data_IF_846898812443
#
_entry.id   IF_846898812443
#
_cell.length_a   1.000
_cell.length_b   1.000
_cell.length_c   1.000
_cell.angle_alpha   90.00
_cell.angle_beta   90.00
_cell.angle_gamma   90.00
#
_symmetry.space_group_name_H-M   'P 1'
#
loop_
_entity.id
_entity.type
_entity.pdbx_description
1 polymer ?
#
# COMPACT_ATOMS: atom_id res chain seq x y z
N UNK A 1 2.97 4.51 31.71
CA UNK A 1 3.69 4.20 30.31
C UNK A 1 2.64 3.02 29.65
N UNK A 2 1.88 3.29 28.67
CA UNK A 2 0.96 2.36 27.55
C UNK A 2 1.85 2.38 26.56
N UNK A 3 1.73 1.09 26.21
CA UNK A 3 2.50 0.19 24.75
C UNK A 3 1.36 -0.42 23.69
N UNK A 4 1.16 0.09 22.89
CA UNK A 4 0.52 -0.68 21.82
C UNK A 4 1.41 -1.11 20.52
N UNK A 5 1.30 -2.57 20.48
CA UNK A 5 1.84 -3.42 19.27
C UNK A 5 0.77 -3.47 18.80
N UNK A 6 0.54 -2.82 17.31
CA UNK A 6 0.14 -2.95 16.43
C UNK A 6 0.42 -4.15 15.67
N UNK A 7 -0.56 -5.19 15.26
CA UNK A 7 0.15 -6.28 13.83
C UNK A 7 0.01 -5.51 12.50
N UNK A 8 -0.82 -4.44 12.56
CA UNK A 8 -1.74 -3.80 11.08
C UNK A 8 0.01 -2.86 10.71
N UNK A 9 0.07 -2.30 9.62
CA UNK A 9 -0.26 -3.11 8.25
C UNK A 9 0.37 -4.38 7.65
N UNK A 10 0.97 -5.40 8.43
CA UNK A 10 1.59 -6.64 8.64
C UNK A 10 0.42 -7.36 7.59
N UNK A 11 1.24 -7.76 6.50
CA UNK A 11 0.33 -9.02 5.43
C UNK A 11 -0.36 -9.87 5.98
N UNK A 12 -1.47 -10.17 5.46
CA UNK A 12 -1.68 -10.36 4.19
C UNK A 12 -2.43 -9.17 3.52
N UNK A 13 -2.33 -7.98 4.11
CA UNK A 13 -3.09 -6.57 3.16
C UNK A 13 -4.73 -6.93 2.68
N UNK A 14 -5.36 -7.40 3.42
CA UNK A 14 -6.95 -7.61 3.38
C UNK A 14 -7.68 -6.68 4.17
N UNK A 15 -7.83 -5.43 4.35
CA UNK A 15 -8.26 -4.68 5.22
C UNK A 15 -8.33 -3.14 4.31
N UNK A 16 -9.71 -2.94 3.76
CA UNK A 16 -10.26 -1.33 3.63
C UNK A 16 -9.85 -0.10 4.54
N UNK A 17 -9.26 0.85 4.05
CA UNK A 17 -9.84 2.15 5.05
C UNK A 17 -10.64 2.05 5.83
N UNK A 18 -12.09 1.90 5.75
CA UNK A 18 -12.83 2.03 6.39
C UNK A 18 -12.79 0.27 7.87
N UNK A 19 -12.14 -0.26 7.57
CA UNK A 19 -11.84 -1.67 8.06
C UNK A 19 -12.60 -2.86 7.81
N UNK A 20 -13.04 -2.49 6.71
CA UNK A 20 -13.73 -3.73 6.23
C UNK A 20 -13.05 -4.77 6.13
N UNK A 21 -12.79 -5.97 5.33
CA UNK A 21 -11.82 -7.22 5.11
C UNK A 21 -12.55 -7.25 3.69
N UNK A 22 -11.65 -7.62 2.50
CA UNK A 22 -12.24 -7.96 1.37
C UNK A 22 -11.49 -9.88 1.06
N UNK A 23 -12.17 -10.62 0.36
CA UNK A 23 -11.39 -11.73 -0.27
C UNK A 23 -10.62 -11.64 -1.72
N UNK A 24 -9.39 -11.71 -1.42
CA UNK A 24 -8.76 -11.83 -2.36
C UNK A 24 -7.23 -13.61 -1.76
N UNK A 25 -6.96 -13.72 -3.01
CA UNK A 25 -5.73 -14.58 -3.34
C UNK A 25 -4.53 -14.59 -2.14
N UNK A 26 -3.68 -15.20 -1.46
CA UNK A 26 -2.83 -14.99 -0.64
C UNK A 26 -2.03 -16.42 -0.69
N UNK A 27 -0.86 -16.31 -0.68
CA UNK A 27 -0.43 -14.91 -0.61
C UNK A 27 -0.58 -14.37 -1.85
N UNK A 28 -0.21 -13.16 -2.50
CA UNK A 28 -0.52 -12.02 -3.52
C UNK A 28 0.63 -13.54 -4.61
N UNK A 29 -0.11 -13.71 -5.86
CA UNK A 29 0.38 -14.92 -6.64
C UNK A 29 1.62 -14.66 -6.62
N UNK A 30 2.83 -14.76 -6.31
CA UNK A 30 3.97 -15.79 -7.04
C UNK A 30 5.08 -15.69 -5.53
N UNK A 31 5.12 -15.54 -4.34
CA UNK A 31 5.53 -15.94 -3.35
C UNK A 31 5.32 -15.27 -2.18
N UNK A 32 5.36 -15.98 -0.76
CA UNK A 32 5.21 -15.08 0.45
C UNK A 32 6.49 -14.25 0.48
N UNK A 33 7.32 -14.35 0.03
CA UNK A 33 8.61 -13.16 0.19
C UNK A 33 9.13 -12.74 -1.09
N UNK A 34 9.12 -12.85 -1.87
CA UNK A 34 9.44 -12.17 -3.29
C UNK A 34 8.10 -11.99 -4.79
N UNK A 35 8.49 -11.05 -5.13
CA UNK A 35 7.11 -10.64 -6.20
C UNK A 35 8.12 -10.58 -7.78
N UNK A 36 8.07 -11.46 -8.30
CA UNK A 36 8.67 -11.74 -9.42
C UNK A 36 7.96 -10.54 -10.79
N UNK A 37 7.55 -9.67 -10.70
CA UNK A 37 6.87 -9.20 -12.06
C UNK A 37 6.27 -7.54 -11.30
N UNK A 38 5.93 -6.54 -12.04
CA UNK A 38 5.68 -5.14 -11.82
C UNK A 38 4.61 -5.30 -11.50
N UNK A 39 3.34 -6.05 -12.08
CA UNK A 39 1.79 -5.76 -11.68
C UNK A 39 1.38 -6.74 -10.72
N UNK A 40 2.45 -7.63 -9.95
CA UNK A 40 2.01 -8.45 -8.75
C UNK A 40 2.64 -7.32 -7.71
N UNK A 41 3.64 -6.52 -7.87
CA UNK A 41 3.94 -5.78 -6.79
C UNK A 41 3.79 -4.99 -6.63
N UNK A 42 2.80 -3.89 -7.78
CA UNK A 42 1.93 -2.80 -8.21
C UNK A 42 0.56 -2.92 -7.51
N UNK A 43 0.16 -4.42 -7.30
CA UNK A 43 -1.07 -4.99 -6.92
C UNK A 43 -0.47 -4.87 -5.35
N UNK A 44 0.55 -6.16 -4.64
CA UNK A 44 0.99 -5.91 -2.85
C UNK A 44 1.07 -4.55 -2.51
N UNK A 45 1.39 -3.32 -3.14
CA UNK A 45 1.51 -2.39 -2.95
C UNK A 45 0.42 -1.72 -2.60
N UNK A 46 -0.74 -1.54 -3.73
CA UNK A 46 -2.08 -0.82 -3.27
C UNK A 46 -2.81 -1.72 -1.72
N UNK A 47 -2.53 -2.96 -2.01
CA UNK A 47 -3.37 -3.80 -0.65
C UNK A 47 -3.05 -2.90 0.37
N UNK A 48 -1.05 -2.96 0.38
CA UNK A 48 -0.65 -2.57 1.97
C UNK A 48 -0.94 -1.28 2.47
N UNK A 49 -0.81 -0.52 0.59
CA UNK A 49 -1.65 1.53 1.00
C UNK A 49 -3.30 1.39 2.15
N UNK A 50 -3.68 0.69 1.13
CA UNK A 50 -5.12 0.30 1.93
C UNK A 50 -5.45 0.07 3.40
N UNK A 51 -4.61 -1.06 3.72
CA UNK A 51 -4.41 -1.80 5.08
C UNK A 51 -3.71 -0.65 5.93
N UNK A 52 -2.75 -0.09 5.51
CA UNK A 52 -1.76 1.42 6.03
C UNK A 52 -2.96 2.52 6.56
N UNK A 53 -3.88 2.88 5.46
CA UNK A 53 -4.73 3.38 5.94
C UNK A 53 -6.14 3.38 6.97
N UNK A 54 -6.48 2.34 7.14
CA UNK A 54 -6.75 1.97 8.29
C UNK A 54 -6.07 1.99 9.49
N UNK A 55 -5.11 1.57 9.38
CA UNK A 55 -3.78 1.86 10.43
C UNK A 55 -3.68 3.26 10.87
N UNK A 56 -4.00 4.25 10.07
CA UNK A 56 -4.29 5.63 10.13
C UNK A 56 -5.15 6.03 11.21
N UNK A 57 -6.43 5.27 10.50
CA UNK A 57 -7.91 5.64 11.31
C UNK A 57 -8.17 4.67 12.78
N UNK A 58 -7.22 4.10 13.23
CA UNK A 58 -7.28 3.02 14.28
C UNK A 58 -6.31 4.63 14.87
N UNK A 59 -5.01 4.98 14.55
CA UNK A 59 -4.28 5.89 15.00
C UNK A 59 -4.76 6.97 15.51
N UNK A 60 -5.97 7.69 14.50
CA UNK A 60 -6.58 8.69 14.77
C UNK A 60 -7.98 8.44 16.14
N UNK A 61 -8.78 7.82 15.94
CA UNK A 61 -9.31 6.94 17.06
C UNK A 61 -8.79 7.08 17.91
N UNK A 62 -7.18 6.45 18.89
CA UNK A 62 -6.82 6.29 19.92
C UNK A 62 -6.67 8.02 20.30
N UNK A 63 -5.96 8.51 19.28
CA UNK A 63 -5.57 9.91 19.55
C UNK A 63 -7.16 10.67 19.73
N UNK A 64 -7.76 10.38 18.86
CA UNK A 64 -9.65 11.07 19.44
C UNK A 64 -9.96 10.47 20.86
N UNK A 65 -10.03 9.55 21.62
CA UNK A 65 -10.49 9.02 22.85
C UNK A 65 -9.28 9.66 24.10
N UNK A 66 -7.74 10.38 23.58
CA UNK A 66 -7.12 11.19 24.31
C UNK A 66 -7.65 12.30 24.84
N UNK A 67 -7.93 12.96 23.96
CA UNK A 67 -8.39 14.37 23.56
C UNK A 67 -9.97 14.28 24.60
N UNK A 68 -10.83 13.13 24.49
CA UNK A 68 -11.78 13.52 24.96
C UNK A 68 -11.67 13.17 26.25
N UNK A 69 -10.60 12.11 26.63
CA UNK A 69 -10.29 11.97 28.32
C UNK A 69 -9.80 13.47 28.88
N UNK A 70 -9.30 14.38 27.57
CA UNK A 70 -8.50 15.39 28.33
C UNK A 70 -7.31 15.22 28.80
N UNK A 71 -6.64 14.43 28.18
CA UNK A 71 -5.16 13.56 28.59
C UNK A 71 -4.21 14.12 27.03
N UNK A 72 -4.57 14.51 26.35
CA UNK A 72 -3.89 14.40 24.75
C UNK A 72 -2.52 15.72 25.57
N UNK A 73 -3.57 16.57 25.73
CA UNK A 73 -2.36 17.97 26.02
C UNK A 73 -0.83 17.63 26.80
N UNK A 74 -1.15 16.29 27.96
CA UNK A 74 -0.03 16.32 28.64
C UNK A 74 0.38 14.72 28.40
N UNK A 75 0.03 14.05 27.27
CA UNK A 75 0.37 12.98 27.36
C UNK A 75 1.90 12.71 26.15
N UNK A 76 2.73 12.52 26.12
CA UNK A 76 3.92 11.80 25.21
C UNK A 76 3.19 10.85 24.57
N UNK A 77 3.06 11.14 23.02
CA UNK A 77 2.68 10.07 22.19
C UNK A 77 3.90 9.64 21.03
N UNK A 78 4.27 8.61 20.81
CA UNK A 78 5.50 8.37 19.75
C UNK A 78 4.70 7.07 19.12
N UNK A 79 4.62 7.42 17.44
CA UNK A 79 4.07 6.50 16.83
C UNK A 79 5.46 6.04 15.59
N UNK A 80 5.99 4.59 15.84
CA UNK A 80 7.06 4.01 15.06
C UNK A 80 6.72 2.87 14.43
N UNK A 81 7.55 2.16 13.33
CA UNK A 81 7.59 1.18 13.14
C UNK A 81 8.90 0.40 13.39
N UNK A 82 8.93 -1.21 13.30
CA UNK A 82 9.88 -1.76 13.51
C UNK A 82 10.77 -1.84 12.08
N UNK A 83 9.86 -1.99 11.02
CA UNK A 83 10.75 -1.66 10.05
C UNK A 83 9.95 -1.70 8.58
N UNK A 84 10.45 -1.34 7.69
CA UNK A 84 9.62 -1.26 6.47
C UNK A 84 9.41 -2.40 5.73
N UNK A 85 8.94 -1.92 4.31
CA UNK A 85 8.73 -3.24 3.14
C UNK A 85 9.11 -2.92 2.09
N UNK A 86 9.49 -3.91 1.02
CA UNK A 86 9.95 -3.30 -0.07
C UNK A 86 8.63 -3.82 -1.25
N UNK A 87 8.17 -3.13 -1.91
CA UNK A 87 7.84 -3.18 -3.19
C UNK A 87 8.11 -3.22 -4.70
N UNK A 88 9.57 -3.64 -4.88
CA UNK A 88 10.30 -3.63 -5.98
C UNK A 88 10.02 -4.92 -6.30
N UNK A 89 9.96 -4.95 -7.64
CA UNK A 89 9.88 -6.58 -8.71
C UNK A 89 11.27 -6.87 -8.71
N UNK A 90 11.41 -8.73 -8.51
CA UNK A 90 12.37 -9.23 -8.27
C UNK A 90 13.22 -9.45 -6.87
N UNK A 91 12.32 -8.70 -6.03
CA UNK A 91 12.62 -8.09 -4.65
C UNK A 91 12.22 -8.92 -3.45
N UNK A 92 12.85 -9.45 -2.77
CA UNK A 92 12.33 -9.58 -1.16
C UNK A 92 11.08 -8.81 -0.51
N UNK A 93 10.40 -8.83 -0.14
CA UNK A 93 9.26 -7.86 0.88
C UNK A 93 10.12 -7.30 1.99
N UNK A 94 10.72 -8.38 2.83
CA UNK A 94 11.48 -7.80 4.38
C UNK A 94 12.51 -8.47 4.56
N UNK A 95 13.41 -9.42 4.20
CA UNK A 95 14.88 -10.15 4.13
C UNK A 95 15.47 -8.91 2.84
N UNK A 96 16.68 -8.34 3.50
CA UNK A 96 17.35 -7.11 3.02
C UNK A 96 18.46 -7.73 1.82
N UNK A 97 17.88 -6.86 0.29
CA UNK A 97 18.97 -7.09 -0.19
C UNK A 97 19.52 -5.77 -1.02
N UNK A 98 20.54 -6.07 -2.01
CA UNK A 98 21.23 -4.54 -1.87
C UNK A 98 20.01 -3.48 -2.74
N UNK A 99 19.38 -4.29 -3.79
CA UNK A 99 18.23 -3.35 -4.33
C UNK A 99 16.88 -3.00 -3.41
N UNK A 100 16.43 -3.21 -2.26
CA UNK A 100 15.66 -3.53 -1.56
C UNK A 100 15.75 -2.88 -0.02
N UNK A 101 16.95 -2.60 0.46
CA UNK A 101 17.55 -2.13 1.88
C UNK A 101 17.18 -1.01 2.10
N UNK A 102 16.41 0.21 0.99
CA UNK A 102 16.19 1.79 1.20
C UNK A 102 14.65 1.91 1.23
N UNK A 103 13.76 0.82 0.89
CA UNK A 103 12.03 0.65 0.84
C UNK A 103 12.34 -0.41 3.23
N UNK A 104 13.34 -0.58 3.71
CA UNK A 104 13.33 -1.76 4.77
C UNK A 104 13.52 -1.00 6.48
N UNK A 105 14.89 0.10 5.67
CA UNK A 105 15.56 0.74 6.36
C UNK A 105 14.83 1.83 7.18
N UNK A 106 13.75 2.79 6.67
CA UNK A 106 13.69 3.67 6.75
C UNK A 106 12.03 3.42 7.38
N UNK A 107 11.83 4.11 8.76
CA UNK A 107 10.14 3.90 9.38
C UNK A 107 9.99 5.18 9.77
N UNK A 108 8.74 5.51 9.97
CA UNK A 108 8.08 6.94 10.60
C UNK A 108 8.77 6.73 12.01
N UNK A 109 9.04 7.85 12.24
CA UNK A 109 9.24 8.39 13.59
C UNK A 109 8.66 9.98 14.27
N UNK A 110 7.57 9.55 14.65
CA UNK A 110 6.34 10.69 14.60
C UNK A 110 6.12 10.90 16.75
N UNK A 111 7.11 12.15 17.12
CA UNK A 111 6.22 12.42 18.69
C UNK A 111 6.24 13.34 18.63
N UNK A 112 4.72 13.17 19.73
CA UNK A 112 3.94 14.68 19.99
C UNK A 112 4.64 14.63 21.56
N UNK A 113 5.16 16.12 21.98
CA UNK A 113 5.51 16.07 23.33
C UNK A 113 4.33 16.86 23.88
N UNK A 114 4.61 16.79 25.77
CA UNK A 114 3.50 17.50 26.59
C UNK A 114 3.85 18.66 26.09
N UNK A 115 2.81 19.43 25.99
CA UNK A 115 2.41 21.27 25.74
C UNK A 115 2.69 21.08 24.27
N UNK A 116 3.25 20.37 23.26
CA UNK A 116 3.63 20.86 22.31
C UNK A 116 2.81 22.05 21.51
N UNK A 117 3.10 23.26 21.22
CA UNK A 117 2.04 23.75 20.45
C UNK A 117 2.83 24.11 18.72
N UNK A 118 3.95 23.88 18.24
CA UNK A 118 4.33 23.98 17.25
C UNK A 118 5.44 22.75 16.56
N UNK A 119 4.67 22.43 15.38
CA UNK A 119 5.49 21.12 14.73
C UNK A 119 6.88 21.36 14.70
N UNK A 120 7.89 20.44 14.40
CA UNK A 120 9.20 20.90 14.07
C UNK A 120 9.78 19.44 13.32
N UNK A 121 10.68 19.36 12.20
CA UNK A 121 11.41 18.24 11.76
C UNK A 121 12.29 18.45 11.83
N UNK A 122 12.79 16.91 12.67
CA UNK A 122 14.31 16.93 12.99
C UNK A 122 15.05 15.79 11.43
N UNK A 123 15.86 16.58 11.09
CA UNK A 123 16.59 15.77 9.84
C UNK A 123 17.60 15.22 10.34
N UNK A 124 18.08 14.81 11.14
CA UNK A 124 19.52 14.59 12.00
C UNK A 124 19.18 12.89 11.92
N UNK A 125 20.23 12.34 11.14
CA UNK A 125 19.55 10.53 11.46
C UNK A 125 19.92 10.13 12.70
N UNK A 126 18.46 9.57 12.73
CA UNK A 126 17.79 8.86 14.06
C UNK A 126 18.24 7.25 13.51
N UNK A 127 17.95 6.28 14.78
CA UNK A 127 17.42 5.05 14.31
C UNK A 127 16.69 4.44 15.81
N UNK A 128 15.87 3.26 16.08
CA UNK A 128 15.46 2.82 16.67
C UNK A 128 15.76 2.99 18.25
N UNK A 129 16.96 2.95 18.52
CA UNK A 129 17.69 2.70 19.67
C UNK A 129 17.85 3.86 20.36
N UNK A 130 17.27 5.00 19.43
CA UNK A 130 17.35 6.44 19.93
C UNK A 130 15.70 7.00 20.71
N UNK A 131 14.63 6.06 20.21
CA UNK A 131 13.94 6.19 20.77
C UNK A 131 13.69 5.98 22.70
N UNK A 132 14.18 5.02 23.04
CA UNK A 132 14.08 5.04 24.97
C UNK A 132 14.76 6.33 25.25
N UNK A 133 16.07 6.62 25.19
CA UNK A 133 16.74 7.82 25.64
C UNK A 133 16.05 9.11 25.09
N UNK A 134 15.47 9.05 24.07
CA UNK A 134 14.39 10.50 23.54
C UNK A 134 13.21 10.07 24.94
N UNK A 135 12.90 9.36 25.10
CA UNK A 135 11.41 9.10 26.07
C UNK A 135 12.11 9.35 27.34
N UNK A 136 13.38 8.74 28.00
CA UNK A 136 13.87 9.36 29.38
C UNK A 136 14.22 10.89 29.28
N UNK A 137 14.62 11.23 28.20
CA UNK A 137 15.15 13.07 28.26
C UNK A 137 13.86 14.01 28.49
N UNK A 138 13.31 13.44 27.53
CA UNK A 138 11.34 14.08 27.25
C UNK A 138 10.44 14.19 29.14
N UNK A 139 10.75 12.82 29.66
CA UNK A 139 10.60 12.79 31.24
C UNK A 139 11.24 13.70 32.23
N UNK A 140 12.46 14.13 31.81
CA UNK A 140 13.50 14.74 32.83
C UNK A 140 13.91 13.59 33.61
N UNK A 141 13.84 12.23 33.53
CA UNK A 141 14.24 11.01 34.01
C UNK A 141 16.23 10.51 34.15
N UNK A 142 16.26 10.52 34.94
CA UNK A 142 17.27 10.15 35.08
C UNK A 142 17.72 8.53 35.44
N UNK A 143 18.63 7.67 34.33
CA UNK A 143 18.87 6.60 34.43
C UNK A 143 20.20 6.51 34.56
N UNK A 144 20.78 5.54 35.71
CA UNK A 144 21.79 5.02 35.55
C UNK A 144 22.43 3.39 34.89
N UNK A 145 22.23 3.88 33.64
CA UNK A 145 22.56 2.88 32.43
C UNK A 145 22.93 3.20 31.31
N UNK A 146 23.84 2.49 30.82
CA UNK A 146 24.74 3.26 29.07
C UNK A 146 23.63 2.45 28.44
N UNK A 147 23.31 3.58 27.19
CA UNK A 147 22.51 3.00 26.53
C UNK A 147 23.47 3.42 24.82
N UNK A 148 23.06 2.65 24.36
CA UNK A 148 23.89 2.73 22.86
C UNK A 148 23.37 3.95 21.74
N UNK A 149 21.70 4.18 21.94
CA UNK A 149 21.13 5.04 20.94
C UNK A 149 21.57 6.71 22.10
N UNK A 150 20.57 7.98 21.30
CA UNK A 150 20.66 9.28 22.21
C UNK A 150 19.61 9.87 21.86
N UNK A 151 19.49 10.69 22.75
CA UNK A 151 17.98 11.82 22.77
C UNK A 151 17.87 12.19 21.46
N UNK A 152 16.87 12.47 20.39
CA UNK A 152 17.16 13.09 19.30
C UNK A 152 16.73 14.75 19.30
N UNK A 153 16.53 14.97 20.90
CA UNK A 153 16.88 16.07 20.78
C UNK A 153 18.26 16.70 21.64
N UNK A 154 18.97 15.67 21.65
CA UNK A 154 20.48 16.38 21.95
C UNK A 154 21.34 16.55 20.75
N UNK A 155 22.68 16.27 21.28
CA UNK A 155 23.71 16.66 19.85
C UNK A 155 23.24 15.79 18.47
N UNK A 156 22.80 16.65 17.49
CA UNK A 156 22.36 16.05 16.19
C UNK A 156 24.12 15.03 15.97
N UNK A 157 23.22 13.95 15.25
CA UNK A 157 24.44 12.77 14.58
C UNK A 157 25.28 13.80 13.44
N UNK A 158 26.42 13.26 12.99
CA UNK A 158 27.32 13.76 11.80
C UNK A 158 26.55 12.92 10.85
N UNK A 159 26.11 13.88 9.73
CA UNK A 159 25.82 13.77 8.22
C UNK A 159 26.11 12.66 7.81
N UNK A 160 27.49 12.33 7.81
CA UNK A 160 28.00 10.71 7.61
C UNK A 160 27.51 9.85 8.25
N UNK A 161 26.96 9.77 9.20
CA UNK A 161 26.74 8.43 9.80
C UNK A 161 25.63 7.90 9.25
N UNK A 162 26.27 6.72 8.83
CA UNK A 162 25.18 5.14 8.42
C UNK A 162 24.48 4.83 9.12
N UNK A 163 22.99 4.35 8.59
CA UNK A 163 22.02 4.01 9.25
C UNK A 163 22.53 2.39 8.87
N UNK A 164 22.20 1.76 10.05
CA UNK A 164 22.52 0.12 9.80
C UNK A 164 21.03 -0.45 10.70
N UNK A 165 21.43 -2.45 9.86
CA UNK A 165 20.42 -3.29 10.40
C UNK A 165 21.53 -4.17 11.03
N UNK A 166 21.06 -5.35 11.93
CA UNK A 166 21.70 -6.25 12.54
C UNK A 166 21.19 -7.04 10.96
N UNK A 167 22.10 -8.09 10.66
CA UNK A 167 21.97 -8.84 9.45
C UNK A 167 20.94 -10.23 10.44
N UNK A 168 20.24 -10.82 9.56
CA UNK A 168 19.29 -11.85 9.41
C UNK A 168 19.53 -13.19 8.51
N UNK A 169 19.80 -14.36 9.02
CA UNK A 169 19.94 -15.73 8.05
C UNK A 169 19.29 -15.64 6.74
N UNK A 170 18.15 -14.84 6.98
CA UNK A 170 17.24 -14.87 5.52
C UNK A 170 17.51 -13.64 4.43
N UNK A 171 18.28 -12.70 4.85
CA UNK A 171 18.91 -11.54 3.49
C UNK A 171 19.78 -12.10 2.76
N UNK A 172 19.26 -11.58 1.80
CA UNK A 172 20.51 -11.81 0.58
C UNK A 172 21.50 -10.74 0.36
N UNK A 173 22.00 -9.88 1.17
CA UNK A 173 23.11 -8.55 1.48
C UNK A 173 23.95 -9.72 2.03
N UNK A 174 25.22 -9.21 2.41
CA UNK A 174 26.30 -10.01 3.68
C UNK A 174 27.07 -8.99 4.08
N UNK A 175 26.67 -9.33 5.04
CA UNK A 175 26.90 -8.68 6.62
C UNK A 175 28.57 -7.95 6.55
N UNK A 176 28.19 -6.41 7.07
CA UNK A 176 30.33 -6.53 7.23
C UNK A 176 30.89 -7.25 8.53
N UNK A 177 31.69 -7.03 8.92
CA UNK A 177 32.78 -8.19 10.02
C UNK A 177 32.08 -7.66 11.16
N UNK A 178 31.42 -6.69 11.77
CA UNK A 178 30.42 -6.54 12.88
C UNK A 178 29.19 -6.81 12.80
N UNK A 179 28.71 -7.39 12.08
CA UNK A 179 27.32 -8.25 12.15
C UNK A 179 26.30 -7.16 11.53
N UNK A 180 26.61 -6.06 10.92
CA UNK A 180 25.34 -5.14 10.21
C UNK A 180 25.98 -5.22 8.97
N UNK A 181 24.50 -5.12 8.32
CA UNK A 181 24.22 -4.18 7.14
C UNK A 181 24.49 -2.76 6.83
N UNK A 182 24.67 -2.41 6.17
CA UNK A 182 24.99 -0.47 6.25
C UNK A 182 23.96 -0.21 4.88
N UNK A 183 23.09 0.93 5.21
CA UNK A 183 22.68 1.75 3.97
C UNK A 183 23.57 2.74 3.86
N UNK A 184 23.26 4.04 2.70
CA UNK A 184 23.85 5.21 2.38
C UNK A 184 22.50 6.21 2.79
N UNK A 185 22.44 6.92 3.89
CA UNK A 185 21.66 7.43 4.54
C UNK A 185 20.96 8.70 3.81
N UNK A 186 21.87 9.36 3.69
CA UNK A 186 21.15 10.84 2.75
C UNK A 186 20.64 10.18 1.61
N UNK A 187 21.37 9.33 0.38
CA UNK A 187 21.06 8.86 -0.90
C UNK A 187 20.04 7.82 -1.08
N UNK A 188 19.88 6.74 0.38
CA UNK A 188 18.70 5.93 0.75
C UNK A 188 17.84 6.33 0.31
N UNK A 189 17.24 7.96 1.37
CA UNK A 189 16.69 8.09 1.81
C UNK A 189 15.77 9.08 0.64
N UNK A 190 16.76 10.16 -0.04
CA UNK A 190 16.51 10.85 -1.35
C UNK A 190 15.70 9.61 -2.12
N UNK A 191 16.45 8.29 -2.75
CA UNK A 191 16.33 7.52 -3.30
C UNK A 191 15.07 6.25 -3.29
N UNK A 192 14.09 6.80 -1.47
CA UNK A 192 12.78 6.55 -1.09
C UNK A 192 12.12 7.22 -1.64
N UNK A 193 12.37 8.58 -0.97
CA UNK A 193 10.98 9.69 -1.48
C UNK A 193 11.06 9.58 -3.06
N UNK A 194 12.16 9.50 -3.38
CA UNK A 194 11.64 9.69 -5.24
C UNK A 194 11.02 7.91 -5.38
N UNK A 195 11.37 6.98 -5.84
CA UNK A 195 10.89 5.52 -5.83
C UNK A 195 9.08 5.13 -4.86
N UNK A 196 9.12 6.36 -4.02
CA UNK A 196 7.53 5.61 -3.32
C UNK A 196 6.40 6.93 -3.34
N UNK A 197 7.04 8.35 -4.20
CA UNK A 197 6.30 9.17 -4.19
C UNK A 197 4.80 9.07 -5.46
N UNK A 198 4.01 9.23 -4.07
CA UNK A 198 2.32 9.19 -3.99
C UNK A 198 1.40 10.52 -4.69
N UNK A 199 1.57 10.58 -6.01
CA UNK A 199 0.65 11.86 -6.36
C UNK A 199 -1.21 11.29 -6.19
N UNK A 200 -1.31 11.83 -4.93
CA UNK A 200 -2.59 11.69 -4.28
C UNK A 200 -3.63 12.30 -4.44
N UNK A 201 -3.66 13.06 -6.16
CA UNK A 201 -4.50 14.41 -6.37
C UNK A 201 -5.20 14.83 -5.22
N UNK A 202 -6.17 15.54 -5.87
CA UNK A 202 -7.08 16.34 -5.20
C UNK A 202 -8.60 16.07 -4.44
N UNK A 203 -8.75 14.27 -4.95
CA UNK A 203 -9.48 13.42 -4.44
C UNK A 203 -9.46 12.61 -3.63
N UNK A 204 -9.33 13.00 -2.39
CA UNK A 204 -8.54 12.39 -1.57
C UNK A 204 -9.11 11.16 -1.42
N UNK A 205 -10.62 10.56 -0.93
CA UNK A 205 -10.67 8.97 -1.13
C UNK A 205 -10.10 8.15 -2.39
N UNK A 206 -9.78 8.53 -3.28
CA UNK A 206 -9.66 7.88 -4.78
C UNK A 206 -8.12 8.09 -4.73
N UNK A 207 -7.28 8.56 -3.34
CA UNK A 207 -5.84 8.46 -3.87
C UNK A 207 -4.50 7.07 -3.95
N UNK A 208 -5.89 6.18 -3.06
CA UNK A 208 -5.11 4.76 -2.84
C UNK A 208 -5.16 3.78 -3.91
N UNK A 209 -6.50 4.54 -4.63
CA UNK A 209 -7.22 3.75 -6.16
C UNK A 209 -7.07 4.10 -7.11
N UNK A 210 -5.82 5.57 -7.24
CA UNK A 210 -5.55 6.47 -8.18
C UNK A 210 -3.88 6.04 -8.46
N UNK A 211 -3.55 4.82 -9.14
CA UNK A 211 -1.97 4.72 -9.06
C UNK A 211 -1.73 4.45 -10.87
N UNK A 212 -0.57 4.30 -10.87
CA UNK A 212 0.10 4.28 -12.50
C UNK A 212 -0.50 4.73 -13.74
N UNK A 213 -0.29 5.07 -15.11
CA UNK A 213 -0.36 5.22 -15.87
C UNK A 213 -1.65 5.50 -16.31
N UNK A 214 -2.37 5.02 -15.45
CA UNK A 214 -4.43 5.08 -15.89
C UNK A 214 -4.65 5.12 -14.68
N UNK A 215 -4.07 5.49 -13.32
CA UNK A 215 -4.43 5.73 -12.42
C UNK A 215 -5.75 7.04 -12.19
N UNK A 216 -5.62 8.16 -13.15
CA UNK A 216 -6.55 9.34 -13.58
C UNK A 216 -8.11 8.86 -13.96
N UNK A 217 -7.59 7.76 -14.38
CA UNK A 217 -8.77 6.91 -14.91
C UNK A 217 -10.22 6.96 -13.97
N UNK A 218 -9.01 6.80 -12.58
CA UNK A 218 -10.52 5.81 -11.23
C UNK A 218 -11.41 7.07 -10.89
N UNK A 219 -12.30 7.03 -10.72
CA UNK A 219 -13.22 7.94 -10.30
C UNK A 219 -14.45 8.84 -11.61
N UNK A 220 -13.66 8.27 -12.94
CA UNK A 220 -14.35 8.86 -13.83
C UNK A 220 -15.60 7.98 -14.33
N UNK A 221 -16.77 8.82 -15.10
CA UNK A 221 -17.79 8.38 -15.71
C UNK A 221 -17.25 7.69 -17.08
N UNK A 222 -17.98 6.29 -17.24
CA UNK A 222 -17.20 5.60 -18.15
C UNK A 222 -17.93 6.62 -19.54
N UNK A 223 -19.20 7.02 -19.67
CA UNK A 223 -19.52 8.24 -20.68
C UNK A 223 -18.96 9.41 -20.71
N UNK A 224 -18.26 9.42 -19.76
CA UNK A 224 -16.99 10.48 -20.46
C UNK A 224 -16.01 10.16 -21.96
N UNK A 225 -16.05 9.02 -22.29
CA UNK A 225 -15.38 8.54 -23.27
C UNK A 225 -16.10 8.28 -24.43
N UNK A 226 -15.85 8.65 -25.89
CA UNK A 226 -16.49 8.37 -27.12
C UNK A 226 -16.57 7.03 -27.43
N UNK A 227 -18.43 6.90 -27.83
CA UNK A 227 -18.86 5.40 -27.24
C UNK A 227 -18.18 4.39 -28.00
N UNK A 228 -17.68 3.64 -26.96
CA UNK A 228 -16.73 2.23 -26.87
C UNK A 228 -17.54 1.37 -28.09
N UNK A 229 -16.67 1.32 -28.98
CA UNK A 229 -16.65 0.44 -30.30
C UNK A 229 -16.85 -1.15 -29.67
N UNK A 230 -17.59 -2.18 -29.54
CA UNK A 230 -17.61 -3.29 -29.15
C UNK A 230 -16.08 -3.72 -29.94
N UNK A 231 -14.99 -4.41 -28.48
CA UNK A 231 -13.95 -5.14 -29.00
C UNK A 231 -14.10 -6.12 -30.09
N UNK A 232 -15.06 -7.11 -29.59
CA UNK A 232 -15.51 -7.95 -30.48
C UNK A 232 -14.65 -9.27 -29.32
N UNK A 233 -14.07 -9.00 -28.33
CA UNK A 233 -13.63 -9.73 -26.89
C UNK A 233 -14.46 -10.09 -26.20
N UNK A 234 -14.17 -10.93 -25.43
CA UNK A 234 -14.92 -11.66 -24.52
C UNK A 234 -14.57 -11.87 -23.39
N UNK A 235 -14.91 -11.74 -21.85
CA UNK A 235 -14.15 -11.66 -20.72
C UNK A 235 -15.00 -12.09 -19.83
N UNK A 236 -14.68 -13.12 -18.65
CA UNK A 236 -15.42 -14.00 -17.68
C UNK A 236 -14.73 -13.69 -16.71
N UNK A 237 -15.88 -12.77 -16.13
CA UNK A 237 -15.56 -12.61 -14.10
C UNK A 237 -15.26 -13.80 -13.55
N UNK A 238 -14.83 -13.68 -12.37
CA UNK A 238 -14.81 -14.70 -11.01
C UNK A 238 -15.84 -14.54 -10.55
N UNK A 239 -17.01 -15.26 -10.42
CA UNK A 239 -17.51 -14.74 -8.95
C UNK A 239 -18.50 -14.21 -8.85
N UNK A 240 -19.15 -13.87 -10.23
CA UNK A 240 -19.44 -12.65 -10.59
C UNK A 240 -21.51 -12.23 -9.37
N UNK A 241 -21.30 -13.30 -9.26
CA UNK A 241 -22.84 -13.41 -8.59
C UNK A 241 -22.69 -12.84 -6.90
N UNK A 242 -21.30 -12.48 -6.56
CA UNK A 242 -21.21 -11.47 -5.28
C UNK A 242 -21.62 -10.35 -5.69
N UNK A 243 -21.77 -9.77 -6.44
CA UNK A 243 -22.36 -7.72 -7.05
C UNK A 243 -23.74 -7.70 -6.89
N UNK A 244 -24.90 -9.50 -7.18
CA UNK A 244 -26.48 -9.42 -7.38
C UNK A 244 -26.91 -8.68 -6.21
N UNK A 245 -26.39 -8.85 -5.22
CA UNK A 245 -26.64 -8.47 -3.59
C UNK A 245 -25.93 -7.95 -2.79
N UNK A 246 -24.99 -6.57 -2.87
CA UNK A 246 -24.37 -6.22 -1.93
C UNK A 246 -24.68 -5.57 -0.58
N UNK A 247 -24.50 -5.78 0.38
CA UNK A 247 -24.68 -4.67 1.31
C UNK A 247 -23.46 -4.08 1.79
N UNK A 248 -23.51 -2.53 1.42
CA UNK A 248 -22.47 -1.70 2.43
C UNK A 248 -22.26 -1.77 3.31
N UNK A 249 -22.97 -2.17 4.16
CA UNK A 249 -22.42 -1.85 5.94
C UNK A 249 -22.14 -3.49 6.11
N UNK A 250 -21.55 -4.61 5.50
CA UNK A 250 -21.23 -5.41 5.83
C UNK A 250 -19.74 -5.67 6.17
N UNK A 251 -19.41 -6.35 6.94
CA UNK A 251 -17.81 -6.79 7.88
C UNK A 251 -16.67 -6.99 6.24
N UNK A 252 -17.01 -7.46 4.99
CA UNK A 252 -16.53 -7.84 3.86
C UNK A 252 -16.97 -7.15 2.34
N UNK A 253 -16.56 -6.79 1.91
CA UNK A 253 -17.11 -6.13 0.94
C UNK A 253 -16.06 -7.32 -0.64
N UNK A 254 -17.09 -7.21 -1.94
CA UNK A 254 -16.51 -7.58 -2.91
C UNK A 254 -15.87 -6.48 -3.93
N UNK A 255 -14.52 -6.05 -3.25
CA UNK A 255 -13.82 -5.22 -3.92
C UNK A 255 -13.06 -5.57 -4.57
N UNK A 256 -12.43 -6.91 -5.06
CA UNK A 256 -11.36 -8.07 -5.45
C UNK A 256 -11.73 -8.15 -7.08
N UNK A 257 -12.10 -7.43 -7.83
CA UNK A 257 -12.93 -7.96 -9.07
C UNK A 257 -11.63 -8.90 -10.07
N UNK A 258 -11.71 -9.98 -10.51
CA UNK A 258 -11.06 -10.86 -11.30
C UNK A 258 -11.19 -11.52 -12.20
N UNK A 259 -10.75 -11.90 -13.56
CA UNK A 259 -11.10 -12.80 -14.31
C UNK A 259 -10.24 -13.03 -15.68
N UNK A 260 -10.65 -13.42 -16.61
CA UNK A 260 -10.03 -13.46 -17.88
C UNK A 260 -10.75 -13.41 -19.03
N UNK A 261 -9.31 -13.12 -19.79
CA UNK A 261 -9.98 -12.70 -21.17
C UNK A 261 -9.78 -13.95 -22.17
N UNK A 262 -10.56 -14.51 -22.71
CA UNK A 262 -10.74 -15.80 -23.20
C UNK A 262 -9.54 -15.77 -25.03
N UNK A 263 -9.54 -14.70 -25.61
CA UNK A 263 -8.63 -14.92 -26.57
C UNK A 263 -7.41 -15.12 -26.52
N UNK A 264 -6.88 -14.64 -25.03
CA UNK A 264 -5.32 -14.62 -24.18
C UNK A 264 -4.54 -14.09 -24.69
N UNK A 265 -4.97 -12.61 -25.32
CA UNK A 265 -4.08 -11.76 -25.32
C UNK A 265 -3.42 -10.95 -24.22
N UNK A 266 -2.62 -10.30 -24.26
CA UNK A 266 -2.07 -9.10 -23.41
C UNK A 266 -2.36 -8.37 -23.66
N UNK A 267 -3.25 -7.48 -22.57
CA UNK A 267 -4.10 -5.83 -22.46
C UNK A 267 -4.09 -5.07 -21.46
N UNK A 268 -4.01 -3.84 -21.93
CA UNK A 268 -4.29 -3.19 -20.77
C UNK A 268 -6.28 -2.77 -20.58
N UNK A 269 -6.60 -3.73 -18.94
CA UNK A 269 -8.24 -3.58 -18.68
C UNK A 269 -8.22 -2.70 -17.36
N UNK A 270 -9.28 -1.67 -17.99
CA UNK A 270 -10.28 -1.16 -16.54
C UNK A 270 -11.72 -2.17 -16.11
N UNK A 271 -11.53 -1.72 -14.99
CA UNK A 271 -12.88 -2.41 -14.55
C UNK A 271 -13.71 -0.78 -14.16
N UNK A 272 -14.87 -1.35 -14.13
CA UNK A 272 -16.47 0.06 -14.49
C UNK A 272 -17.24 -1.00 -13.51
N UNK A 273 -17.83 -0.50 -12.63
CA UNK A 273 -18.83 -0.18 -11.58
C UNK A 273 -19.66 0.65 -11.60
N UNK A 274 -21.01 0.39 -11.56
CA UNK A 274 -22.54 1.48 -12.11
C UNK A 274 -21.66 2.73 -13.03
N UNK A 275 -20.79 2.14 -14.02
CA UNK A 275 -20.69 3.20 -15.07
C UNK A 275 -19.16 4.10 -14.78
N UNK A 276 -18.62 3.56 -13.53
CA UNK A 276 -17.52 4.76 -13.09
C UNK A 276 -16.45 3.43 -13.34
N UNK A 277 -15.44 3.91 -13.68
CA UNK A 277 -14.33 3.58 -13.57
C UNK A 277 -13.28 3.37 -11.76
N UNK A 278 -13.22 1.74 -11.67
CA UNK A 278 -12.26 1.13 -10.38
C UNK A 278 -11.23 1.08 -10.15
N UNK A 279 -10.87 0.77 -11.34
CA UNK A 279 -9.39 0.67 -11.51
C UNK A 279 -8.87 -0.30 -12.88
N UNK A 280 -7.83 -0.35 -12.60
CA UNK A 280 -7.06 -0.85 -14.21
C UNK A 280 -6.10 -1.67 -13.60
N UNK A 281 -5.65 -2.78 -14.69
CA UNK A 281 -4.54 -3.55 -14.71
C UNK A 281 -4.18 -4.23 -15.83
N UNK A 282 -2.83 -4.71 -16.48
CA UNK A 282 -2.17 -5.14 -17.02
C UNK A 282 -1.90 -6.49 -17.24
N UNK A 283 -2.88 -7.54 -18.04
CA UNK A 283 -2.89 -8.75 -18.43
C UNK A 283 -1.50 -9.61 -18.38
N UNK A 284 -0.50 -10.25 -17.75
CA UNK A 284 0.70 -10.84 -18.26
C UNK A 284 1.03 -10.94 -19.37
N UNK A 285 2.06 -10.75 -20.21
CA UNK A 285 2.42 -11.71 -21.44
C UNK A 285 2.92 -12.73 -21.05
N UNK A 286 1.64 -13.77 -20.98
CA UNK A 286 2.07 -15.38 -21.01
C UNK A 286 2.06 -16.10 -22.27
N UNK A 287 2.86 -15.61 -23.40
CA UNK A 287 2.85 -16.59 -24.74
C UNK A 287 2.72 -17.81 -24.24
N UNK A 288 1.47 -18.58 -25.01
CA UNK A 288 1.59 -20.38 -24.56
C UNK A 288 0.59 -20.55 -23.49
N UNK A 289 0.31 -19.92 -22.76
CA UNK A 289 -0.38 -20.49 -21.41
C UNK A 289 -2.36 -19.55 -21.25
N UNK A 290 -2.93 -19.31 -22.22
CA UNK A 290 -4.41 -18.82 -22.07
C UNK A 290 -4.66 -18.21 -20.86
N UNK A 291 -4.77 -19.71 -20.25
CA UNK A 291 -5.33 -19.43 -18.64
C UNK A 291 -4.98 -18.96 -17.42
N UNK A 292 -3.17 -18.56 -17.82
CA UNK A 292 -2.77 -16.67 -17.13
C UNK A 292 -3.26 -15.80 -17.53
N UNK A 293 -4.09 -15.23 -19.01
CA UNK A 293 -4.19 -13.96 -19.41
C UNK A 293 -5.40 -13.66 -18.03
N UNK A 294 -5.51 -13.50 -16.72
CA UNK A 294 -5.95 -13.15 -15.70
C UNK A 294 -5.53 -11.36 -15.63
N UNK A 295 -7.06 -10.39 -14.71
CA UNK A 295 -6.87 -9.48 -14.85
C UNK A 295 -7.46 -9.73 -13.08
N UNK A 296 -6.82 -8.80 -12.17
CA UNK A 296 -7.35 -8.39 -10.92
C UNK A 296 -7.23 -7.01 -10.15
N UNK A 297 -8.23 -6.43 -10.26
CA UNK A 297 -8.33 -4.63 -9.62
C UNK A 297 -8.86 -5.21 -8.84
N UNK A 298 -8.53 -3.84 -7.85
CA UNK A 298 -9.37 -3.54 -6.72
C UNK A 298 -10.17 -2.35 -6.60
N UNK A 299 -11.37 -2.49 -6.42
CA UNK A 299 -12.60 -0.97 -6.81
C UNK A 299 -12.68 -0.41 -5.44
N UNK A 300 -12.91 0.94 -5.44
CA UNK A 300 -13.21 2.01 -4.10
C UNK A 300 -14.22 1.14 -3.50
N UNK A 301 -14.40 0.76 -2.36
CA UNK A 301 -15.68 0.74 -2.03
C UNK A 301 -17.28 1.79 -2.02
N UNK A 302 -17.04 3.28 -2.18
CA UNK A 302 -17.99 3.81 -2.68
C UNK A 302 -18.65 3.82 -4.16
N UNK A 303 -17.77 3.05 -4.75
CA UNK A 303 -18.49 3.03 -5.99
C UNK A 303 -19.56 1.42 -5.68
N UNK A 304 -19.86 0.87 -4.45
CA UNK A 304 -20.72 0.11 -4.52
C UNK A 304 -22.25 0.72 -3.94
N UNK A 305 -22.64 0.12 -4.15
CA UNK A 305 -24.48 0.48 -3.72
C UNK A 305 -25.03 -0.89 -3.15
N UNK A 306 -25.67 -0.12 -1.97
CA UNK A 306 -26.98 -1.76 -1.63
C UNK A 306 -27.70 -2.48 -2.81
N UNK A 307 -27.60 -3.48 -2.83
CA UNK A 307 -28.29 -4.51 -4.08
C UNK A 307 -27.34 -4.53 -5.21
N UNK A 308 -28.08 -4.72 -6.20
CA UNK A 308 -27.37 -5.40 -7.25
C UNK A 308 -25.90 -3.61 -7.92
N UNK A 309 -25.09 -4.51 -8.33
CA UNK A 309 -24.15 -3.54 -9.08
C UNK A 309 -23.75 -4.14 -10.34
N UNK A 310 -23.49 -3.22 -11.31
CA UNK A 310 -22.71 -3.58 -12.51
C UNK A 310 -21.59 -3.83 -12.92
N UNK A 311 -20.76 -4.41 -13.22
CA UNK A 311 -19.23 -5.06 -13.19
C UNK A 311 -19.37 -5.12 -14.67
N UNK A 312 -18.30 -3.99 -15.14
CA UNK A 312 -18.29 -3.80 -16.83
C UNK A 312 -16.45 -3.66 -16.82
N UNK A 313 -16.25 -4.65 -18.32
CA UNK A 313 -14.48 -4.79 -18.53
C UNK A 313 -14.31 -3.93 -19.71
N UNK A 314 -13.55 -2.72 -19.54
CA UNK A 314 -12.85 -2.18 -21.12
C UNK A 314 -11.67 -2.60 -21.10
N UNK A 315 -11.12 -2.62 -22.36
CA UNK A 315 -9.76 -2.63 -23.10
C UNK A 315 -9.40 -0.61 -22.75
N UNK A 316 -8.11 -0.79 -22.72
CA UNK A 316 -7.94 0.83 -22.50
C UNK A 316 -6.65 0.50 -23.69
N UNK A 317 -6.84 1.28 -24.69
CA UNK A 317 -6.47 1.68 -26.02
C UNK A 317 -5.59 3.27 -25.68
N UNK A 318 -4.78 3.78 -25.95
CA UNK A 318 -3.98 4.60 -26.51
C UNK A 318 -2.92 5.11 -25.36
N UNK A 319 -2.62 6.61 -25.16
CA UNK A 319 -2.08 6.83 -23.81
C UNK A 319 -2.45 8.34 -23.55
N UNK A 320 -1.98 9.12 -22.18
CA UNK A 320 -2.52 10.25 -22.28
C UNK A 320 -4.16 10.70 -22.57
N UNK A 321 -4.11 12.12 -22.89
CA UNK A 321 -5.46 12.11 -23.39
C UNK A 321 -6.12 11.73 -24.36
N UNK A 322 -5.38 10.74 -25.02
CA UNK A 322 -5.79 10.00 -26.23
C UNK A 322 -6.24 8.76 -26.08
N UNK A 323 -6.54 8.48 -24.74
CA UNK A 323 -6.56 6.98 -24.39
C UNK A 323 -8.51 7.11 -25.04
N UNK A 324 -8.74 5.56 -24.83
CA UNK A 324 -10.38 5.08 -25.50
C UNK A 324 -10.28 3.78 -24.70
N UNK A 325 -11.78 3.68 -24.04
CA UNK A 325 -12.22 3.03 -23.48
C UNK A 325 -12.93 1.67 -24.64
N UNK A 326 -12.85 0.57 -24.97
CA UNK A 326 -13.07 -0.28 -25.86
C UNK A 326 -13.88 -1.43 -25.13
N UNK A 327 -15.35 -1.59 -24.89
CA UNK A 327 -16.38 -2.57 -24.27
C UNK A 327 -15.84 -4.03 -24.73
N UNK A 328 -15.50 -4.84 -23.63
CA UNK A 328 -15.55 -6.26 -23.72
C UNK A 328 -16.87 -6.62 -23.11
N UNK A 329 -17.37 -7.05 -24.10
CA UNK A 329 -18.29 -8.63 -23.76
C UNK A 329 -18.57 -9.30 -23.02
N UNK A 330 -19.26 -10.06 -21.68
CA UNK A 330 -19.45 -10.80 -21.24
C UNK A 330 -19.39 -12.00 -22.08
N UNK A 331 -18.87 -13.68 -21.72
CA UNK A 331 -19.14 -14.61 -22.45
C UNK A 331 -20.43 -14.83 -22.09
N UNK A 332 -21.21 -15.25 -23.23
CA UNK A 332 -22.34 -15.40 -23.04
C UNK A 332 -22.67 -16.92 -22.05
N UNK A 333 -23.14 -17.13 -20.82
CA UNK A 333 -23.25 -18.30 -19.95
C UNK A 333 -24.52 -19.35 -20.77
N UNK A 334 -23.46 -19.93 -21.28
CA UNK A 334 -24.60 -21.21 -22.22
C UNK A 334 -25.17 -21.61 -21.22
N UNK A 335 -26.83 -21.73 -21.49
CA UNK A 335 -27.43 -23.11 -20.51
C UNK A 335 -27.37 -24.57 -20.42
N UNK A 336 -26.67 -24.71 -19.33
CA UNK A 336 -26.10 -26.37 -19.27
C UNK A 336 -27.22 -26.98 -18.36
#
# INVERSE_FOLDING_TARGET
MNYLHSLLPHQNWQRLPGGQTYEAPNPPPRSADQQSDEVPARTARQRHLLQLAYTDELVGGVLDDLRDAGVYDDTLIIVTADHGVSFRPDEPYRPLSEDNINDIMWTPLLIKEPGQTEPRVIDSPTASIDVVPTIIDLLGADLDVELDGQSVFGPARPADWKPRSLSWDLDEIEASDDGFVYADGPAGYAELLESQALDFGAEWDLRFWRWGDNGDLVGRQVSSFEDPESSGLTVSLDAPERFDDVDTAADSLPVYVSGHLEDGRSATVAVAVNGVIGGWYDTPDAPGNPGEQTFQVLIPPSLLEDGANDIEVFLIEGTGDQRRLIRIEPTESGDS
#
